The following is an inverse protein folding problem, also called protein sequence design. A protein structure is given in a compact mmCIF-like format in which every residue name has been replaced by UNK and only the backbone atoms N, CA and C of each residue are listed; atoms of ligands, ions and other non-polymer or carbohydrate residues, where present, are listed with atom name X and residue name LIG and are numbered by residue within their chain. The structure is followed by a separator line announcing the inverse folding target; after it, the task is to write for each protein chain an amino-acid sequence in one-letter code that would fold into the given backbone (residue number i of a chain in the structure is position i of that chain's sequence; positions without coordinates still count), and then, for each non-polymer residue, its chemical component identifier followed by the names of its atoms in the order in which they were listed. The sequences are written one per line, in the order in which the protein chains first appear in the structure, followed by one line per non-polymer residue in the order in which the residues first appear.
data_IF_366619481124
#
_entry.id   IF_366619481124
#
_cell.length_a   1.000
_cell.length_b   1.000
_cell.length_c   1.000
_cell.angle_alpha   90.00
_cell.angle_beta   90.00
_cell.angle_gamma   90.00
#
_symmetry.space_group_name_H-M   'P 1'
#
loop_
_entity.id
_entity.type
_entity.pdbx_description
1 polymer ?
#
# COMPACT_ATOMS: atom_id res chain seq x y z
N UNK A 1 56.42 14.61 85.26
CA UNK A 1 56.09 15.44 83.91
C UNK A 1 55.95 14.00 82.93
N UNK A 2 57.12 13.43 83.33
CA UNK A 2 57.93 12.48 82.28
C UNK A 2 56.70 11.15 81.94
N UNK A 3 56.68 10.70 83.55
CA UNK A 3 55.37 9.31 82.97
C UNK A 3 54.16 9.78 82.55
N UNK A 4 53.79 11.42 82.19
CA UNK A 4 52.69 11.40 81.63
C UNK A 4 52.65 11.51 80.07
N UNK A 5 53.83 12.04 79.78
CA UNK A 5 54.48 11.76 78.53
C UNK A 5 54.71 10.75 77.86
N UNK A 6 54.97 9.36 78.53
CA UNK A 6 55.64 8.17 77.93
C UNK A 6 54.06 7.45 77.99
N UNK A 7 53.17 7.60 78.88
CA UNK A 7 51.61 7.01 79.10
C UNK A 7 50.74 7.56 77.52
N UNK A 8 51.27 8.75 77.43
CA UNK A 8 50.41 9.28 76.40
C UNK A 8 51.23 8.99 74.85
N UNK A 9 52.24 9.06 74.83
CA UNK A 9 53.01 8.34 73.80
C UNK A 9 52.83 7.14 73.40
N UNK A 10 52.74 5.75 74.52
CA UNK A 10 52.13 4.62 74.51
C UNK A 10 50.10 4.40 74.00
N UNK A 11 49.88 5.78 74.37
CA UNK A 11 48.61 5.32 73.96
C UNK A 11 48.74 6.16 72.62
N UNK A 12 49.26 6.95 72.12
CA UNK A 12 49.39 7.73 70.85
C UNK A 12 49.85 6.87 69.67
N UNK A 13 50.29 5.82 69.96
CA UNK A 13 51.08 4.68 69.13
C UNK A 13 50.02 3.20 69.15
N UNK A 14 49.17 2.92 70.30
CA UNK A 14 47.97 2.13 70.36
C UNK A 14 46.72 2.68 69.35
N UNK A 15 46.68 4.09 69.66
CA UNK A 15 45.68 4.43 68.31
C UNK A 15 46.01 4.65 67.04
N UNK A 16 47.36 4.91 66.68
CA UNK A 16 48.00 4.33 65.31
C UNK A 16 47.89 3.34 64.69
N UNK A 17 48.02 2.31 65.99
CA UNK A 17 48.34 1.15 65.41
C UNK A 17 46.66 0.76 65.20
N UNK A 18 45.44 0.50 66.19
CA UNK A 18 44.54 0.30 65.47
C UNK A 18 43.50 1.54 64.82
N UNK A 19 44.39 2.61 64.17
CA UNK A 19 44.05 3.32 62.71
C UNK A 19 44.23 2.30 62.03
N UNK A 20 45.83 1.87 62.23
CA UNK A 20 46.25 1.28 60.81
C UNK A 20 45.66 -0.20 60.52
N UNK A 21 44.95 -1.04 61.39
CA UNK A 21 44.68 -2.22 61.30
C UNK A 21 43.24 -1.86 61.02
N UNK A 22 42.63 -0.92 60.70
CA UNK A 22 40.93 -0.45 60.55
C UNK A 22 41.27 -0.04 59.11
N UNK A 23 42.68 0.79 58.93
CA UNK A 23 42.64 1.46 57.58
C UNK A 23 43.06 -0.04 56.18
N UNK A 24 43.32 -0.97 56.95
CA UNK A 24 44.00 -2.17 56.34
C UNK A 24 42.89 -3.32 56.16
N UNK A 25 41.81 -2.97 57.31
CA UNK A 25 40.60 -3.82 57.21
C UNK A 25 39.93 -2.88 56.20
N UNK A 26 39.43 -1.65 55.97
CA UNK A 26 39.14 -1.16 55.10
C UNK A 26 39.14 -0.95 53.50
N UNK A 27 40.53 -1.08 53.12
CA UNK A 27 41.05 -1.68 52.38
C UNK A 27 41.15 -2.96 51.47
N UNK A 28 40.63 -4.10 52.79
CA UNK A 28 40.62 -5.43 52.06
C UNK A 28 38.77 -5.51 51.64
N UNK A 29 38.10 -4.63 52.34
CA UNK A 29 36.90 -4.92 52.14
C UNK A 29 36.39 -4.30 50.80
N UNK A 30 37.21 -2.98 50.14
CA UNK A 30 36.81 -2.53 49.31
C UNK A 30 37.49 -3.07 48.21
N UNK A 31 38.81 -3.78 48.40
CA UNK A 31 39.24 -5.14 47.08
C UNK A 31 38.04 -6.12 46.76
N UNK A 32 37.24 -6.33 48.00
CA UNK A 32 36.54 -7.75 47.83
C UNK A 32 35.15 -7.05 47.23
N UNK A 33 34.57 -5.72 47.45
CA UNK A 33 33.31 -4.86 47.02
C UNK A 33 33.56 -4.66 45.36
N UNK A 34 34.72 -4.08 44.96
CA UNK A 34 35.13 -3.96 43.65
C UNK A 34 34.87 -4.83 42.83
N UNK A 35 34.68 -5.96 42.85
CA UNK A 35 34.63 -6.96 41.74
C UNK A 35 33.19 -7.17 41.54
N UNK A 36 32.99 -7.30 43.13
CA UNK A 36 31.46 -8.04 43.46
C UNK A 36 30.56 -6.49 42.28
N UNK A 37 30.75 -5.46 42.22
CA UNK A 37 30.17 -4.43 42.23
C UNK A 37 30.29 -4.19 40.36
N UNK A 38 30.99 -4.65 40.01
CA UNK A 38 31.85 -5.04 38.54
C UNK A 38 30.85 -6.45 38.04
N UNK A 39 30.65 -7.44 38.59
CA UNK A 39 29.75 -8.27 38.54
C UNK A 39 28.65 -8.27 38.28
N UNK A 40 27.90 -7.57 39.06
CA UNK A 40 26.55 -6.66 39.38
C UNK A 40 26.11 -6.05 38.16
N UNK A 41 27.04 -5.20 38.00
CA UNK A 41 27.00 -4.38 36.32
C UNK A 41 26.80 -4.99 35.59
N UNK A 42 27.95 -5.88 35.20
CA UNK A 42 27.85 -7.11 33.96
C UNK A 42 26.30 -7.76 33.76
N UNK A 43 25.60 -8.46 35.52
CA UNK A 43 24.80 -8.86 35.21
C UNK A 43 23.54 -8.12 35.28
N UNK A 44 23.51 -6.89 35.61
CA UNK A 44 22.49 -5.96 35.40
C UNK A 44 22.56 -5.88 33.58
N UNK A 45 23.41 -5.47 33.00
CA UNK A 45 23.49 -5.54 31.64
C UNK A 45 22.95 -6.25 30.98
N UNK A 46 22.80 -7.89 31.23
CA UNK A 46 22.88 -9.07 30.71
C UNK A 46 21.08 -9.20 30.98
N UNK A 47 20.75 -8.57 31.88
CA UNK A 47 19.40 -8.69 32.23
C UNK A 47 18.81 -8.20 31.73
N UNK A 48 18.85 -6.59 31.31
CA UNK A 48 18.54 -5.78 30.33
C UNK A 48 18.24 -6.17 28.67
N UNK A 49 19.60 -6.90 28.53
CA UNK A 49 19.35 -7.06 27.01
C UNK A 49 18.63 -8.52 26.75
N UNK A 50 18.35 -9.50 28.14
CA UNK A 50 17.44 -10.24 28.10
C UNK A 50 16.05 -9.66 27.98
N UNK A 51 15.55 -8.90 28.95
CA UNK A 51 14.36 -8.15 28.74
C UNK A 51 13.96 -7.81 27.89
N UNK A 52 15.55 -7.01 27.09
CA UNK A 52 15.03 -6.63 25.78
C UNK A 52 14.38 -7.34 24.96
N UNK A 53 15.49 -8.55 24.82
CA UNK A 53 14.98 -9.47 23.60
C UNK A 53 13.71 -10.43 24.06
N UNK A 54 13.10 -10.33 24.93
CA UNK A 54 11.96 -10.86 25.21
C UNK A 54 10.76 -10.20 24.85
N UNK A 55 10.94 -8.62 25.11
CA UNK A 55 9.86 -7.75 24.47
C UNK A 55 10.07 -8.05 22.71
N UNK A 56 11.14 -7.87 22.18
CA UNK A 56 10.89 -8.13 20.79
C UNK A 56 10.28 -9.53 20.52
N UNK A 57 10.99 -10.62 21.39
CA UNK A 57 10.15 -11.83 20.48
C UNK A 57 8.82 -12.23 21.04
N UNK A 58 8.11 -11.14 22.12
CA UNK A 58 7.02 -11.28 22.42
C UNK A 58 6.17 -10.09 20.94
N UNK A 59 6.62 -9.57 20.95
CA UNK A 59 6.10 -8.73 19.73
C UNK A 59 6.11 -9.76 18.00
N UNK A 60 7.43 -10.36 18.25
CA UNK A 60 7.62 -11.26 16.97
C UNK A 60 6.28 -12.07 16.97
N UNK A 61 5.93 -12.66 18.07
CA UNK A 61 5.41 -13.75 18.21
C UNK A 61 3.39 -13.26 17.91
N UNK A 62 3.44 -11.80 18.44
CA UNK A 62 2.14 -11.08 18.13
C UNK A 62 1.81 -10.90 17.06
N UNK A 63 2.64 -10.36 16.13
CA UNK A 63 2.84 -10.10 14.98
C UNK A 63 2.24 -11.40 13.80
N UNK A 64 3.31 -12.56 14.28
CA UNK A 64 3.13 -14.01 13.79
C UNK A 64 1.59 -14.53 14.01
N UNK A 65 1.31 -14.15 15.04
CA UNK A 65 -0.39 -14.52 15.50
C UNK A 65 -0.86 -13.59 14.58
N UNK A 66 -0.64 -12.59 14.32
CA UNK A 66 -2.02 -11.62 13.49
C UNK A 66 -2.02 -12.30 12.48
N UNK A 67 -0.78 -12.62 11.62
CA UNK A 67 -0.71 -12.69 10.11
C UNK A 67 -1.38 -14.09 9.71
N UNK A 68 -1.06 -15.27 10.97
CA UNK A 68 -1.83 -16.27 10.82
C UNK A 68 -2.88 -16.07 10.80
N UNK A 69 -4.01 -15.51 11.79
CA UNK A 69 -5.51 -14.92 11.84
C UNK A 69 -5.51 -14.25 10.18
N UNK A 70 -5.14 -13.62 10.01
CA UNK A 70 -5.08 -12.96 8.56
C UNK A 70 -5.07 -13.83 7.66
N UNK A 71 -4.13 -14.77 7.80
CA UNK A 71 -4.12 -15.87 6.23
C UNK A 71 -5.14 -16.98 6.74
N UNK A 72 -5.72 -17.31 7.64
CA UNK A 72 -6.76 -18.06 8.20
C UNK A 72 -8.00 -17.65 7.25
N UNK A 73 -8.17 -16.05 7.78
CA UNK A 73 -9.52 -15.61 7.25
C UNK A 73 -9.26 -15.37 5.71
N UNK A 74 -8.28 -15.24 4.92
CA UNK A 74 -8.33 -15.04 3.11
C UNK A 74 -8.40 -16.70 3.00
N UNK A 75 -7.93 -17.70 3.49
CA UNK A 75 -8.51 -19.07 2.95
C UNK A 75 -9.79 -19.66 3.33
N UNK A 76 -10.47 -18.63 4.24
CA UNK A 76 -11.81 -19.55 4.81
C UNK A 76 -13.01 -18.05 3.61
N UNK A 77 -12.26 -17.68 3.56
CA UNK A 77 -13.15 -16.44 1.82
C UNK A 77 -12.47 -17.41 0.54
N UNK A 78 -11.36 -18.14 0.61
CA UNK A 78 -11.40 -18.67 -0.86
C UNK A 78 -11.93 -19.93 -0.50
N UNK A 79 -11.77 -20.55 -0.09
CA UNK A 79 -13.12 -21.81 0.41
C UNK A 79 -14.57 -21.35 0.31
N UNK A 80 -14.50 -20.29 0.74
CA UNK A 80 -16.27 -19.97 0.40
C UNK A 80 -16.73 -19.63 -0.87
N UNK A 81 -15.43 -18.81 -1.61
CA UNK A 81 -15.45 -18.82 -3.09
C UNK A 81 -15.35 -20.42 -3.94
N UNK A 82 -14.44 -20.83 -3.57
CA UNK A 82 -14.50 -22.36 -4.76
C UNK A 82 -15.67 -22.84 -4.10
N UNK A 83 -16.85 -23.04 -3.20
CA UNK A 83 -18.19 -23.90 -2.97
C UNK A 83 -19.02 -23.13 -4.01
N UNK A 84 -19.08 -21.59 -4.15
CA UNK A 84 -19.84 -20.64 -4.99
C UNK A 84 -19.63 -21.38 -6.19
N UNK A 85 -18.37 -21.33 -6.61
CA UNK A 85 -17.88 -21.95 -7.90
C UNK A 85 -18.78 -22.89 -8.33
N UNK A 86 -18.15 -24.03 -7.34
CA UNK A 86 -18.80 -25.75 -7.52
C UNK A 86 -20.16 -25.91 -7.62
N UNK A 87 -21.09 -24.50 -6.94
CA UNK A 87 -22.35 -24.74 -6.81
C UNK A 87 -22.71 -24.10 -8.29
N UNK A 88 -22.16 -23.33 -8.60
CA UNK A 88 -22.61 -22.63 -10.49
C UNK A 88 -22.16 -23.88 -11.31
N UNK A 89 -20.98 -24.30 -11.30
CA UNK A 89 -20.71 -25.43 -12.11
C UNK A 89 -22.11 -26.40 -12.23
N UNK A 90 -22.32 -26.73 -10.94
CA UNK A 90 -23.90 -27.61 -10.74
C UNK A 90 -24.83 -27.24 -11.48
N UNK A 91 -24.91 -25.59 -11.33
CA UNK A 91 -26.13 -25.31 -11.89
C UNK A 91 -26.37 -25.25 -13.51
N UNK A 92 -24.75 -24.63 -13.99
CA UNK A 92 -24.79 -24.77 -15.63
C UNK A 92 -24.58 -26.37 -16.09
N UNK A 93 -24.47 -27.02 -15.12
CA UNK A 93 -24.41 -28.75 -15.72
C UNK A 93 -25.56 -29.18 -15.99
N UNK A 94 -26.76 -28.80 -14.95
CA UNK A 94 -28.06 -28.75 -14.98
C UNK A 94 -28.92 -28.68 -16.31
N UNK A 95 -28.23 -27.42 -16.55
CA UNK A 95 -28.90 -26.35 -17.98
C UNK A 95 -28.46 -27.17 -18.87
N UNK A 96 -27.03 -27.44 -18.95
CA UNK A 96 -27.00 -28.03 -19.72
C UNK A 96 -27.82 -29.42 -20.20
N UNK A 97 -28.21 -30.52 -19.10
CA UNK A 97 -28.88 -31.39 -19.03
C UNK A 97 -30.26 -31.13 -19.78
N UNK A 98 -30.46 -29.72 -19.25
CA UNK A 98 -32.11 -29.41 -19.36
C UNK A 98 -32.05 -29.18 -21.34
N UNK A 99 -31.06 -28.35 -21.51
CA UNK A 99 -30.88 -27.99 -23.23
C UNK A 99 -31.11 -29.15 -24.09
N UNK A 100 -29.99 -30.10 -23.58
CA UNK A 100 -30.04 -31.69 -23.88
C UNK A 100 -31.13 -32.59 -24.26
N UNK A 101 -31.93 -32.45 -23.25
CA UNK A 101 -33.43 -32.95 -23.25
C UNK A 101 -34.34 -32.24 -23.83
N UNK A 102 -34.59 -30.77 -24.01
CA UNK A 102 -35.09 -30.00 -25.14
C UNK A 102 -34.56 -30.15 -26.49
N UNK A 103 -33.34 -30.15 -27.05
CA UNK A 103 -32.79 -30.74 -28.34
C UNK A 103 -33.15 -32.03 -28.54
N UNK A 104 -33.26 -33.27 -27.53
CA UNK A 104 -33.78 -34.10 -28.28
C UNK A 104 -35.17 -34.26 -28.24
N UNK A 105 -36.03 -33.87 -27.18
CA UNK A 105 -37.86 -33.51 -27.82
C UNK A 105 -37.94 -32.94 -29.29
N UNK A 106 -36.87 -31.96 -29.27
CA UNK A 106 -36.86 -31.29 -30.70
C UNK A 106 -36.73 -31.94 -32.05
N UNK A 107 -35.43 -32.53 -31.66
CA UNK A 107 -35.31 -33.71 -32.97
C UNK A 107 -36.50 -34.65 -33.07
N UNK A 108 -37.24 -35.09 -32.32
CA UNK A 108 -38.42 -36.27 -31.94
C UNK A 108 -39.48 -35.38 -32.98
N UNK A 109 -39.57 -34.28 -32.10
CA UNK A 109 -40.77 -33.67 -33.24
C UNK A 109 -40.40 -32.82 -34.30
N UNK A 110 -39.35 -32.25 -34.79
CA UNK A 110 -38.72 -32.29 -36.26
C UNK A 110 -38.84 -33.75 -36.81
N UNK A 111 -38.54 -34.87 -36.84
CA UNK A 111 -38.72 -36.27 -37.27
C UNK A 111 -39.95 -36.38 -37.75
N UNK A 112 -41.10 -36.38 -36.65
CA UNK A 112 -42.48 -36.46 -36.66
C UNK A 112 -43.13 -35.59 -37.87
N UNK A 113 -42.79 -34.13 -37.52
CA UNK A 113 -43.08 -32.87 -38.79
C UNK A 113 -43.29 -33.44 -39.77
N UNK A 114 -41.51 -33.97 -39.81
CA UNK A 114 -41.23 -34.73 -40.97
C UNK A 114 -41.45 -35.61 -42.14
N UNK A 115 -42.52 -36.46 -41.29
CA UNK A 115 -42.99 -37.98 -41.53
C UNK A 115 -44.43 -37.29 -42.05
N UNK A 116 -45.46 -36.43 -41.23
CA UNK A 116 -46.27 -35.87 -41.44
C UNK A 116 -46.23 -35.16 -43.05
N UNK A 117 -45.33 -34.57 -43.42
CA UNK A 117 -44.85 -33.57 -44.32
C UNK A 117 -45.09 -34.80 -45.37
N UNK A 118 -44.66 -35.69 -45.25
CA UNK A 118 -44.61 -36.81 -46.35
C UNK A 118 -45.89 -37.32 -46.60
N UNK A 119 -47.03 -37.87 -46.00
CA UNK A 119 -48.13 -37.96 -45.44
C UNK A 119 -49.22 -36.96 -46.00
N UNK A 120 -49.05 -35.32 -45.71
CA UNK A 120 -49.64 -34.21 -46.29
C UNK A 120 -49.43 -34.25 -47.93
N UNK A 121 -50.77 -34.49 -48.35
CA UNK A 121 -50.88 -34.00 -49.68
C UNK A 121 -50.26 -32.19 -50.00
N UNK A 122 -49.61 -31.92 -50.50
CA UNK A 122 -49.53 -30.26 -51.27
C UNK A 122 -50.50 -29.70 -50.79
N UNK A 123 -50.42 -28.72 -49.64
CA UNK A 123 -51.76 -28.43 -49.36
C UNK A 123 -51.94 -26.87 -50.28
N UNK A 124 -53.09 -26.80 -51.21
CA UNK A 124 -53.95 -25.90 -51.58
C UNK A 124 -52.96 -24.83 -51.19
N UNK A 125 -52.34 -23.85 -51.76
CA UNK A 125 -51.82 -22.46 -51.81
C UNK A 125 -52.99 -21.68 -51.23
N UNK A 126 -52.98 -21.09 -50.54
CA UNK A 126 -54.55 -20.16 -49.79
C UNK A 126 -53.36 -18.46 -50.26
N UNK A 127 -53.69 -17.49 -50.92
CA UNK A 127 -53.08 -16.80 -51.18
C UNK A 127 -53.18 -15.57 -50.06
N UNK A 128 -53.69 -15.87 -48.66
CA UNK A 128 -54.45 -15.10 -47.95
C UNK A 128 -53.79 -15.03 -46.40
N UNK A 129 -53.30 -16.25 -46.21
CA UNK A 129 -52.14 -16.91 -45.25
C UNK A 129 -50.35 -16.23 -46.05
N UNK A 130 -50.77 -16.39 -47.04
CA UNK A 130 -49.03 -15.79 -47.79
C UNK A 130 -48.89 -14.09 -47.63
N UNK A 131 -50.25 -13.75 -47.29
CA UNK A 131 -50.27 -12.12 -47.50
C UNK A 131 -49.60 -11.44 -46.04
N UNK A 132 -50.43 -12.84 -45.07
CA UNK A 132 -50.05 -12.07 -43.57
C UNK A 132 -48.62 -12.89 -43.34
N UNK A 133 -48.48 -13.77 -43.65
CA UNK A 133 -46.65 -14.39 -43.53
C UNK A 133 -46.01 -13.25 -44.15
N UNK A 134 -46.34 -12.76 -45.20
CA UNK A 134 -45.34 -11.72 -45.77
C UNK A 134 -45.24 -10.29 -44.95
N UNK A 135 -46.51 -9.95 -44.64
CA UNK A 135 -46.43 -8.88 -43.34
C UNK A 135 -45.95 -8.88 -41.99
N UNK A 136 -45.56 -10.16 -41.83
CA UNK A 136 -45.04 -10.17 -40.86
C UNK A 136 -43.26 -10.66 -40.87
N UNK A 137 -43.32 -11.26 -41.36
CA UNK A 137 -41.53 -11.40 -42.18
C UNK A 137 -41.35 -9.96 -42.45
N UNK A 138 -42.06 -8.97 -42.94
CA UNK A 138 -41.60 -7.29 -43.23
C UNK A 138 -41.56 -6.61 -41.81
N UNK A 139 -42.45 -6.87 -40.74
CA UNK A 139 -42.60 -6.60 -39.29
C UNK A 139 -41.38 -7.26 -38.77
N UNK A 140 -41.12 -8.27 -38.80
CA UNK A 140 -39.91 -8.99 -38.30
C UNK A 140 -38.22 -8.12 -38.80
N UNK A 141 -38.21 -7.90 -40.16
CA UNK A 141 -37.62 -7.66 -40.95
C UNK A 141 -37.11 -5.95 -40.62
N UNK A 142 -37.95 -5.25 -40.03
CA UNK A 142 -37.63 -3.74 -39.73
C UNK A 142 -37.28 -4.03 -38.42
N UNK A 143 -38.12 -5.03 -37.48
CA UNK A 143 -37.47 -5.17 -35.94
C UNK A 143 -36.16 -5.59 -35.94
N UNK A 144 -35.45 -6.65 -37.10
CA UNK A 144 -34.01 -6.82 -37.32
C UNK A 144 -33.12 -5.56 -37.15
N UNK A 145 -33.77 -4.76 -38.58
CA UNK A 145 -32.77 -3.29 -38.75
C UNK A 145 -32.77 -2.37 -37.88
N UNK A 146 -33.78 -2.47 -36.84
CA UNK A 146 -34.00 -2.08 -35.84
C UNK A 146 -33.05 -2.17 -34.58
N UNK A 147 -32.83 -3.29 -34.35
CA UNK A 147 -32.11 -4.20 -33.12
C UNK A 147 -30.49 -4.17 -33.89
N UNK A 148 -30.13 -4.30 -35.07
CA UNK A 148 -28.89 -3.96 -35.86
C UNK A 148 -28.37 -2.48 -35.97
N UNK A 149 -29.02 -1.80 -36.12
CA UNK A 149 -28.71 -0.45 -35.95
C UNK A 149 -28.42 0.02 -34.15
N UNK A 150 -28.94 -0.54 -33.72
CA UNK A 150 -28.90 -0.82 -31.87
C UNK A 150 -27.63 -1.32 -31.56
N UNK A 151 -27.40 -2.20 -32.03
CA UNK A 151 -26.16 -3.08 -32.50
C UNK A 151 -24.53 -2.50 -32.33
N UNK A 152 -24.83 -2.02 -34.32
CA UNK A 152 -23.53 -1.20 -34.38
C UNK A 152 -23.48 0.48 -33.15
N UNK A 153 -24.34 0.74 -32.84
CA UNK A 153 -24.60 2.20 -31.70
C UNK A 153 -23.75 1.66 -30.61
N UNK A 154 -24.40 0.85 -30.08
CA UNK A 154 -23.23 0.10 -28.88
C UNK A 154 -21.74 -0.42 -28.52
N UNK A 155 -22.07 -1.03 -30.18
CA UNK A 155 -20.63 -1.04 -30.54
C UNK A 155 -19.51 -0.55 -30.72
N UNK A 156 -20.36 0.92 -31.20
CA UNK A 156 -19.06 2.19 -31.75
C UNK A 156 -19.27 2.55 -30.26
N UNK A 157 -20.08 3.27 -29.35
CA UNK A 157 -20.03 3.58 -28.19
C UNK A 157 -18.72 2.40 -27.43
N UNK A 158 -18.44 1.30 -27.71
CA UNK A 158 -17.62 0.43 -26.89
C UNK A 158 -16.61 0.86 -27.31
N UNK A 159 -16.24 0.60 -28.82
CA UNK A 159 -15.09 1.07 -29.16
C UNK A 159 -14.15 2.82 -28.75
N UNK A 160 -15.08 3.92 -28.54
CA UNK A 160 -14.92 4.51 -27.95
C UNK A 160 -14.18 4.63 -26.49
N UNK A 161 -15.23 4.02 -25.54
CA UNK A 161 -14.83 3.74 -24.36
C UNK A 161 -13.74 2.82 -24.00
N UNK A 162 -13.32 2.27 -25.06
CA UNK A 162 -11.94 1.14 -24.97
C UNK A 162 -11.04 2.00 -25.58
N UNK A 163 -10.83 2.99 -26.76
CA UNK A 163 -10.20 3.82 -26.78
C UNK A 163 -9.76 5.14 -25.73
N UNK A 164 -10.33 5.55 -24.95
CA UNK A 164 -10.79 5.81 -23.83
C UNK A 164 -9.62 5.65 -22.76
N UNK A 165 -10.05 4.48 -22.13
CA UNK A 165 -9.30 3.62 -21.20
C UNK A 165 -7.50 3.02 -21.47
N UNK A 166 -7.95 3.56 -23.09
CA UNK A 166 -6.18 3.17 -23.69
C UNK A 166 -5.30 4.07 -23.50
N UNK A 167 -6.31 5.33 -23.91
CA UNK A 167 -5.80 7.35 -23.57
C UNK A 167 -5.58 7.39 -22.18
N UNK A 168 -5.99 6.83 -21.60
CA UNK A 168 -5.82 6.88 -19.82
C UNK A 168 -4.72 5.99 -19.47
N UNK A 169 -5.04 5.19 -20.33
CA UNK A 169 -4.08 3.60 -19.64
C UNK A 169 -2.28 4.41 -19.77
N UNK A 170 -2.41 5.11 -20.92
CA UNK A 170 -1.26 5.24 -21.85
C UNK A 170 -0.71 6.78 -20.59
N UNK A 171 -1.29 7.74 -20.35
CA UNK A 171 -1.85 8.49 -19.84
C UNK A 171 -0.83 8.44 -18.09
N UNK A 172 -1.61 7.45 -17.68
CA UNK A 172 -1.04 6.55 -16.21
C UNK A 172 0.03 6.58 -16.39
N UNK A 173 0.19 5.58 -17.56
CA UNK A 173 2.06 5.03 -17.65
C UNK A 173 3.39 5.90 -17.93
N UNK A 174 2.82 6.91 -18.62
CA UNK A 174 3.41 8.35 -18.43
C UNK A 174 3.51 8.96 -17.58
N UNK A 175 2.87 9.41 -16.76
CA UNK A 175 2.93 10.23 -15.14
C UNK A 175 4.06 9.00 -14.26
N UNK A 176 3.56 7.61 -14.50
CA UNK A 176 4.42 6.84 -13.81
C UNK A 176 5.73 6.67 -14.18
N UNK A 177 6.13 6.85 -15.80
CA UNK A 177 7.50 6.70 -15.98
C UNK A 177 8.40 8.08 -16.13
N UNK A 178 7.65 9.02 -15.61
CA UNK A 178 7.96 10.55 -15.81
C UNK A 178 8.51 10.20 -14.15
N UNK A 179 7.26 10.51 -13.02
CA UNK A 179 7.88 10.02 -11.64
C UNK A 179 8.95 9.31 -11.98
N UNK A 180 9.06 7.98 -12.41
CA UNK A 180 10.07 6.86 -12.09
C UNK A 180 11.50 7.84 -12.62
N UNK A 181 11.62 8.34 -13.60
CA UNK A 181 12.80 8.99 -13.93
C UNK A 181 12.94 10.21 -13.31
N UNK A 182 12.01 11.17 -12.65
CA UNK A 182 12.33 12.44 -11.28
C UNK A 182 13.04 11.53 -10.30
N UNK A 183 12.26 10.35 -10.18
CA UNK A 183 13.10 9.61 -8.66
C UNK A 183 14.73 9.04 -8.61
N UNK A 184 14.47 8.40 -10.25
CA UNK A 184 15.76 7.98 -10.33
C UNK A 184 17.32 9.35 -10.60
N UNK A 185 16.79 10.40 -11.39
CA UNK A 185 17.65 11.80 -11.16
C UNK A 185 17.64 11.76 -9.90
N UNK A 186 16.60 12.11 -8.97
CA UNK A 186 16.71 12.35 -6.88
C UNK A 186 17.81 11.41 -6.55
N UNK A 187 17.80 9.92 -6.94
CA UNK A 187 18.40 8.88 -6.59
C UNK A 187 19.95 9.18 -7.24
N UNK A 188 20.34 9.57 -8.22
CA UNK A 188 22.06 9.83 -8.65
C UNK A 188 22.18 11.30 -7.99
N UNK A 189 21.22 12.28 -7.48
CA UNK A 189 21.83 13.60 -6.80
C UNK A 189 22.41 13.27 -5.52
N UNK A 190 21.19 12.64 -5.01
CA UNK A 190 21.20 12.17 -3.90
C UNK A 190 20.42 11.20 -3.20
N UNK A 191 21.30 9.77 -3.21
CA UNK A 191 20.87 8.75 -2.70
C UNK A 191 19.81 8.42 -1.38
N UNK A 192 20.21 9.33 -0.35
CA UNK A 192 19.41 9.39 0.99
C UNK A 192 18.37 9.92 1.03
N UNK A 193 18.35 11.47 0.07
CA UNK A 193 16.49 12.15 -0.27
C UNK A 193 15.79 11.07 -0.98
N UNK A 194 16.33 10.40 -2.32
CA UNK A 194 15.31 9.28 -2.73
C UNK A 194 14.70 8.44 -1.71
N UNK A 195 15.73 7.59 -1.11
CA UNK A 195 15.51 6.72 -0.24
C UNK A 195 14.37 7.28 1.15
N UNK A 196 14.43 8.75 1.52
CA UNK A 196 13.57 8.87 2.48
C UNK A 196 12.12 9.45 1.65
N UNK A 197 12.24 9.79 0.29
CA UNK A 197 11.06 10.01 -0.26
C UNK A 197 10.34 8.47 -0.16
N UNK A 198 10.86 7.93 -1.09
CA UNK A 198 9.94 6.46 -0.96
C UNK A 198 9.80 5.64 0.29
N UNK A 199 10.29 6.25 1.51
CA UNK A 199 9.94 5.68 3.09
C UNK A 199 8.86 6.44 3.46
N UNK A 200 8.73 7.76 3.22
CA UNK A 200 7.55 8.90 3.48
C UNK A 200 6.50 7.95 2.92
N UNK A 201 6.67 7.61 1.24
CA UNK A 201 5.31 7.59 0.70
C UNK A 201 4.68 6.00 0.93
N UNK A 202 5.91 5.39 1.66
CA UNK A 202 5.10 3.93 1.53
C UNK A 202 4.02 4.01 3.49
N UNK A 203 4.43 4.94 4.26
CA UNK A 203 4.04 4.96 4.85
C UNK A 203 2.95 6.14 5.63
N UNK A 204 3.03 7.11 4.36
CA UNK A 204 1.92 8.43 3.91
C UNK A 204 0.46 7.88 4.43
N UNK A 205 0.27 7.10 4.00
CA UNK A 205 -1.51 6.68 4.28
C UNK A 205 -1.52 6.65 5.66
N UNK A 206 -0.75 6.28 6.51
CA UNK A 206 -0.96 5.94 8.14
C UNK A 206 -0.69 7.27 8.97
N UNK A 207 0.19 8.32 8.36
CA UNK A 207 1.13 9.43 8.97
C UNK A 207 -0.29 10.44 8.52
N UNK A 208 -0.70 10.80 7.55
CA UNK A 208 -1.29 12.07 6.72
C UNK A 208 -2.90 12.42 6.64
N UNK A 209 -3.38 11.32 7.08
CA UNK A 209 -5.25 10.94 6.55
C UNK A 209 -5.11 11.52 5.64
N UNK A 210 -4.93 10.94 4.48
CA UNK A 210 -5.26 11.71 3.19
C UNK A 210 -4.68 13.10 2.90
N UNK A 211 -4.04 13.57 3.74
CA UNK A 211 -3.75 15.07 3.24
C UNK A 211 -2.30 14.82 2.36
N UNK A 212 -2.08 15.32 1.48
CA UNK A 212 -1.18 15.54 0.21
C UNK A 212 -0.01 16.08 1.03
N UNK A 213 0.92 15.21 1.08
CA UNK A 213 2.51 16.01 1.11
C UNK A 213 3.31 15.98 0.11
N UNK A 214 4.34 17.26 -0.07
CA UNK A 214 5.40 17.24 -1.55
C UNK A 214 6.72 17.24 -0.68
N UNK A 215 7.40 16.83 -2.01
CA UNK A 215 8.56 17.19 -1.81
C UNK A 215 9.22 18.19 -3.26
N UNK A 216 9.99 18.70 -2.60
CA UNK A 216 10.82 20.46 -3.64
C UNK A 216 10.88 19.57 -5.00
N UNK A 217 12.35 18.70 -4.75
CA UNK A 217 13.03 18.37 -6.07
C UNK A 217 12.16 17.49 -6.95
N UNK A 218 10.86 17.07 -6.53
CA UNK A 218 10.01 15.80 -7.12
C UNK A 218 8.82 16.78 -7.93
N UNK A 219 8.55 17.98 -7.48
CA UNK A 219 7.44 18.42 -7.77
C UNK A 219 7.52 19.87 -8.22
N UNK A 220 8.95 20.23 -8.60
CA UNK A 220 9.47 21.47 -9.50
C UNK A 220 9.64 20.53 -11.17
N UNK A 221 9.18 21.36 -11.61
CA UNK A 221 9.12 21.48 -13.18
C UNK A 221 10.51 21.80 -14.07
N UNK A 222 11.27 21.70 -14.46
CA UNK A 222 12.28 22.30 -15.35
C UNK A 222 12.26 23.95 -15.99
N UNK A 223 11.92 24.70 -15.20
CA UNK A 223 12.04 26.18 -15.96
C UNK A 223 13.12 26.78 -16.31
N UNK A 224 13.29 27.39 -17.80
CA UNK A 224 14.11 28.40 -18.37
C UNK A 224 14.86 28.49 -17.44
N UNK A 225 14.63 29.02 -15.76
CA UNK A 225 15.37 29.65 -14.66
C UNK A 225 16.27 28.71 -13.76
N UNK A 226 15.35 27.70 -13.60
CA UNK A 226 16.05 26.45 -12.82
C UNK A 226 17.31 26.69 -12.21
N UNK A 227 18.43 26.60 -12.55
CA UNK A 227 19.78 27.24 -12.61
C UNK A 227 19.76 28.44 -11.36
N UNK A 228 19.18 29.59 -11.69
CA UNK A 228 18.94 30.78 -10.84
C UNK A 228 18.42 30.81 -9.96
N UNK A 229 17.30 29.67 -9.44
CA UNK A 229 16.45 29.20 -8.38
C UNK A 229 17.14 28.52 -7.67
N UNK A 230 17.92 27.43 -8.03
CA UNK A 230 18.64 26.65 -7.24
C UNK A 230 19.99 27.25 -6.54
N UNK A 231 20.81 28.11 -7.13
CA UNK A 231 21.70 29.05 -6.66
C UNK A 231 20.77 29.51 -5.43
N UNK A 232 19.57 30.50 -5.75
CA UNK A 232 19.01 31.53 -4.80
C UNK A 232 18.45 30.53 -3.71
N UNK A 233 18.17 29.39 -3.65
CA UNK A 233 17.99 28.65 -2.74
C UNK A 233 18.60 27.53 -2.21
N UNK A 234 18.86 27.44 -0.24
CA UNK A 234 19.72 26.61 0.58
C UNK A 234 19.27 25.53 -0.03
N UNK A 235 20.65 24.39 -0.31
CA UNK A 235 20.15 23.01 -0.36
C UNK A 235 19.52 22.54 0.22
N UNK A 236 19.21 22.50 1.12
CA UNK A 236 18.07 21.91 2.55
C UNK A 236 17.04 22.04 1.81
N UNK A 237 16.79 23.22 1.74
CA UNK A 237 15.47 23.75 1.41
C UNK A 237 14.41 22.82 -0.06
N UNK A 238 15.93 22.73 -0.97
CA UNK A 238 15.20 22.30 -2.73
C UNK A 238 14.99 20.67 -1.96
N UNK A 239 15.85 19.55 -0.92
CA UNK A 239 15.12 18.48 -0.51
C UNK A 239 14.38 18.17 0.51
N UNK A 240 13.66 19.60 0.97
CA UNK A 240 12.42 19.46 2.22
C UNK A 240 11.06 18.77 1.85
N UNK A 241 10.61 18.14 2.38
CA UNK A 241 9.22 17.61 2.36
C UNK A 241 8.67 18.80 2.90
N UNK A 242 7.47 19.11 2.17
CA UNK A 242 6.93 20.23 2.58
C UNK A 242 5.27 19.80 2.85
N UNK A 243 4.47 19.91 4.54
CA UNK A 243 3.38 19.65 4.85
C UNK A 243 2.20 20.49 5.02
N UNK A 244 1.16 20.05 5.15
CA UNK A 244 0.20 21.40 5.24
C UNK A 244 -0.15 21.47 6.64
N UNK A 245 0.00 20.63 7.80
CA UNK A 245 -0.30 20.95 9.00
C UNK A 245 1.22 20.56 9.89
N UNK A 246 1.27 21.41 11.13
CA UNK A 246 2.53 21.24 12.19
C UNK A 246 2.35 19.73 12.66
N UNK A 247 1.25 19.04 13.05
CA UNK A 247 1.29 17.89 13.69
C UNK A 247 1.87 16.89 12.72
N UNK A 248 1.83 16.87 11.27
CA UNK A 248 2.37 15.90 10.19
C UNK A 248 4.23 16.69 10.00
N UNK A 249 4.13 17.68 10.35
CA UNK A 249 5.66 17.64 10.34
C UNK A 249 6.55 17.44 11.64
N UNK A 250 5.75 17.16 12.88
CA UNK A 250 6.36 16.88 14.16
C UNK A 250 6.08 14.96 14.19
N UNK A 251 4.83 14.61 13.30
CA UNK A 251 5.03 13.59 13.14
C UNK A 251 6.03 12.48 12.35
N UNK A 252 6.53 13.13 10.89
CA UNK A 252 7.05 13.00 10.25
C UNK A 252 8.84 13.01 10.66
N UNK A 253 9.11 14.18 11.50
CA UNK A 253 10.25 14.63 12.49
C UNK A 253 10.55 13.23 12.86
N UNK A 254 9.40 12.98 14.32
CA UNK A 254 9.58 11.68 15.13
C UNK A 254 9.85 10.47 14.89
N UNK A 255 9.44 10.07 13.53
CA UNK A 255 9.73 8.87 12.81
C UNK A 255 10.51 8.88 11.92
N UNK A 256 11.23 10.43 11.06
CA UNK A 256 12.44 9.59 10.49
C UNK A 256 13.48 9.79 11.78
N UNK A 257 13.47 10.59 12.91
CA UNK A 257 14.34 10.14 13.66
C UNK A 257 14.66 8.62 14.26
N UNK A 258 13.42 8.35 14.36
CA UNK A 258 13.40 6.74 14.67
C UNK A 258 14.08 5.55 13.62
N UNK A 259 13.70 6.05 12.26
CA UNK A 259 14.15 5.28 11.43
C UNK A 259 15.86 5.51 10.95
N UNK A 260 16.74 6.52 12.00
CA UNK A 260 17.47 7.11 11.51
C UNK A 260 18.04 7.86 10.18
N UNK A 261 16.63 8.12 9.51
CA UNK A 261 16.62 9.23 8.24
C UNK A 261 16.86 10.24 8.43
N UNK A 262 17.57 11.43 8.30
CA UNK A 262 18.22 12.83 8.01
C UNK A 262 17.04 13.41 6.93
N UNK A 263 15.89 14.02 7.57
CA UNK A 263 14.79 14.57 6.35
C UNK A 263 14.85 15.84 7.07
N UNK A 264 14.62 16.84 5.83
CA UNK A 264 14.24 18.34 6.02
C UNK A 264 12.86 18.14 5.81
N UNK A 265 12.12 19.08 6.57
CA UNK A 265 10.75 19.21 6.74
C UNK A 265 10.46 20.82 6.93
N UNK A 266 9.72 21.00 6.25
CA UNK A 266 8.88 22.68 6.46
C UNK A 266 7.32 22.40 6.28
N UNK A 267 6.88 23.03 7.07
CA UNK A 267 5.51 23.24 7.26
C UNK A 267 4.99 24.95 6.77
N UNK A 268 4.30 24.77 5.62
CA UNK A 268 3.62 25.72 4.83
C UNK A 268 1.72 26.01 5.25
N UNK A 269 1.54 27.05 6.09
CA UNK A 269 0.05 26.76 6.50
C UNK A 269 -0.74 27.32 5.14
N UNK A 270 -1.59 26.67 5.03
CA UNK A 270 -2.66 27.10 3.71
C UNK A 270 -1.69 26.80 2.21
N UNK A 271 -1.29 25.83 2.54
CA UNK A 271 -0.75 25.48 1.48
C UNK A 271 -1.61 24.72 -0.04
N UNK A 272 -2.37 25.88 -1.12
CA UNK A 272 -2.95 25.39 -2.15
C UNK A 272 -2.12 25.00 -3.31
N UNK A 273 -1.92 23.40 -3.38
CA UNK A 273 -1.47 23.10 -4.62
C UNK A 273 -2.00 23.79 -5.95
N UNK A 274 -0.86 24.36 -6.78
CA UNK A 274 -1.19 24.87 -8.04
C UNK A 274 -1.47 23.11 -9.14
N UNK A 275 -2.93 23.50 -9.61
CA UNK A 275 -2.84 22.25 -10.17
C UNK A 275 -2.09 21.88 -11.39
N UNK A 276 -1.40 21.07 -11.96
CA UNK A 276 -0.96 20.24 -13.03
C UNK A 276 -0.81 21.15 -13.99
N UNK A 277 -0.02 21.78 -14.65
CA UNK A 277 -0.24 22.96 -16.07
C UNK A 277 -0.85 21.71 -16.82
N UNK A 278 -1.30 21.74 -17.32
CA UNK A 278 -2.48 21.76 -18.55
C UNK A 278 -1.76 22.19 -19.33
N UNK A 279 -1.92 21.60 -20.69
CA UNK A 279 -1.87 22.12 -21.88
C UNK A 279 -3.24 22.89 -22.16
N UNK A 280 -3.02 23.70 -23.28
CA UNK A 280 -4.06 24.79 -23.68
C UNK A 280 -5.26 23.82 -23.83
N UNK A 281 -5.54 22.81 -25.17
CA UNK A 281 -6.17 21.77 -25.28
C UNK A 281 -6.48 21.17 -24.21
N UNK A 282 -6.08 21.10 -23.09
CA UNK A 282 -6.01 20.64 -22.12
C UNK A 282 -7.59 20.87 -20.63
N UNK A 283 -7.11 22.42 -21.01
CA UNK A 283 -8.72 23.17 -20.10
C UNK A 283 -9.55 23.36 -20.97
N UNK A 284 -9.40 23.45 -22.62
CA UNK A 284 -10.84 23.73 -23.42
C UNK A 284 -11.43 22.37 -23.32
N UNK A 285 -10.62 21.11 -23.18
CA UNK A 285 -11.52 20.13 -22.69
C UNK A 285 -12.34 19.75 -21.76
N UNK A 286 -11.84 20.29 -20.62
CA UNK A 286 -12.21 20.20 -19.08
C UNK A 286 -13.26 21.29 -18.64
N UNK A 287 -13.06 22.37 -19.78
CA UNK A 287 -14.38 23.46 -19.31
C UNK A 287 -13.49 24.81 -18.35
N UNK A 288 -12.35 24.01 -18.20
CA UNK A 288 -11.79 25.74 -17.43
C UNK A 288 -10.63 26.31 -18.10
#
# INVERSE_FOLDING_TARGET
PWCKFELARDNALRLRSVRNEAEDALDKFKKTIAPLERKEKVAAVALDKATNAMTDHREAVSNASRNVRSALRTLDLADRKSAGIEEKLDELRAEEDSIAAKQERLAKEIANLLEQLKVMPEAQHDPVAEKEANDRIRKLRDEIALVDSQRQNLLQERKEAQQEIQNLGRRVQALQSRGNAKLNQLRRADARAADAYTWVKQHASQWFEGRPFYHVAMDTSASRHAAALEDALPNWLVRAFVVSTAADRDTLVRESQKAKMKVAVTFVPNFVPRPPIMSAGEKERLGI
#
